data_IF_571533038156
#
_entry.id   IF_571533038156
#
_cell.length_a   1.000
_cell.length_b   1.000
_cell.length_c   1.000
_cell.angle_alpha   90.00
_cell.angle_beta   90.00
_cell.angle_gamma   90.00
#
_symmetry.space_group_name_H-M   'P 1'
#
loop_
_entity.id
_entity.type
_entity.pdbx_description
1 polymer ?
#
# COMPACT_ATOMS: atom_id res chain seq x y z
N UNK A 1 3.04 -2.49 13.71
CA UNK A 1 2.29 -3.59 13.05
C UNK A 1 1.12 -2.95 12.72
N UNK A 2 0.43 -2.47 11.34
CA UNK A 2 -0.56 -2.34 10.98
C UNK A 2 -1.50 -3.43 11.38
N UNK A 3 -2.83 -3.58 12.48
CA UNK A 3 -3.74 -4.18 12.37
C UNK A 3 -4.57 -4.36 11.15
N UNK A 4 -4.48 -5.62 10.79
CA UNK A 4 -5.24 -6.15 9.46
C UNK A 4 -6.61 -6.39 9.84
N UNK A 5 -7.94 -6.39 9.31
CA UNK A 5 -8.90 -6.71 9.28
C UNK A 5 -9.15 -8.24 10.15
N UNK A 6 -8.36 -9.30 9.73
CA UNK A 6 -8.26 -10.59 9.90
C UNK A 6 -7.13 -11.32 10.29
N UNK A 7 -6.46 -12.58 10.64
CA UNK A 7 -5.43 -13.28 10.76
C UNK A 7 -5.19 -13.26 9.51
N UNK A 8 -5.69 -13.87 8.77
CA UNK A 8 -5.54 -14.04 7.19
C UNK A 8 -5.00 -13.13 6.40
N UNK A 9 -5.73 -11.82 6.66
CA UNK A 9 -5.01 -10.88 5.79
C UNK A 9 -3.54 -10.55 6.29
N UNK A 10 -3.56 -9.85 7.58
CA UNK A 10 -2.11 -10.28 8.29
C UNK A 10 -1.15 -11.05 7.78
N UNK A 11 -1.17 -12.44 7.84
CA UNK A 11 -0.51 -13.78 7.47
C UNK A 11 -0.14 -13.69 5.62
N UNK A 12 -0.91 -13.38 5.25
CA UNK A 12 -0.58 -13.11 4.04
C UNK A 12 -0.10 -11.24 2.84
N UNK A 13 -0.20 -10.42 4.17
CA UNK A 13 0.48 -9.02 3.77
C UNK A 13 2.05 -9.02 4.22
N UNK A 14 1.98 -9.75 5.08
CA UNK A 14 3.44 -10.18 5.71
C UNK A 14 4.33 -11.65 5.40
N UNK A 15 4.08 -12.19 4.53
CA UNK A 15 4.49 -13.12 3.99
C UNK A 15 6.36 -12.87 3.55
N UNK A 16 6.91 -13.39 4.02
CA UNK A 16 8.40 -13.48 3.91
C UNK A 16 9.04 -14.46 3.04
N UNK A 17 9.53 -14.22 1.75
CA UNK A 17 10.27 -15.69 1.02
C UNK A 17 11.95 -15.32 1.03
N UNK A 18 12.05 -16.52 1.69
CA UNK A 18 13.48 -16.41 2.43
C UNK A 18 14.59 -16.50 0.36
N UNK A 19 13.77 -16.71 -0.60
CA UNK A 19 14.13 -16.73 -1.84
C UNK A 19 14.20 -15.29 -2.86
N UNK A 20 13.69 -14.29 -2.50
CA UNK A 20 13.26 -13.12 -3.04
C UNK A 20 13.16 -12.17 -2.10
N UNK A 21 13.58 -11.12 -2.66
CA UNK A 21 13.94 -10.23 -2.12
C UNK A 21 12.44 -9.26 -1.55
N UNK A 22 12.38 -8.80 -2.94
CA UNK A 22 11.02 -7.75 -2.88
C UNK A 22 9.61 -9.10 -3.46
N UNK A 23 8.73 -8.75 -2.72
CA UNK A 23 7.22 -8.98 -2.90
C UNK A 23 6.74 -9.43 -3.86
N UNK A 24 6.76 -8.67 -4.73
CA UNK A 24 5.97 -8.72 -6.45
C UNK A 24 6.95 -9.71 -7.23
N UNK A 25 8.23 -10.28 -6.62
CA UNK A 25 9.00 -11.18 -7.36
C UNK A 25 8.85 -12.77 -6.86
N UNK A 26 7.81 -12.94 -5.68
CA UNK A 26 7.68 -14.12 -5.06
C UNK A 26 6.41 -14.59 -5.66
N UNK A 27 6.31 -15.64 -6.31
CA UNK A 27 4.79 -15.80 -7.01
C UNK A 27 3.78 -16.37 -5.57
N UNK A 28 4.12 -16.46 -4.38
CA UNK A 28 3.61 -16.75 -3.23
C UNK A 28 2.93 -16.00 -2.44
N UNK A 29 3.35 -14.39 -2.81
CA UNK A 29 2.98 -13.56 -2.19
C UNK A 29 1.78 -12.54 -3.46
N UNK A 30 0.36 -12.65 -2.36
CA UNK A 30 -0.27 -12.52 -3.84
C UNK A 30 -0.88 -11.16 -3.54
N UNK A 31 -1.09 -10.57 -2.05
CA UNK A 31 -1.33 -9.28 -1.50
C UNK A 31 -0.14 -8.31 -1.29
N UNK A 32 -0.37 -7.30 -1.35
CA UNK A 32 0.33 -6.12 -1.18
C UNK A 32 -0.45 -5.05 -0.26
N UNK A 33 0.29 -4.37 0.79
CA UNK A 33 -0.25 -3.34 1.53
C UNK A 33 0.65 -2.06 1.40
N UNK A 34 0.07 -1.17 0.65
CA UNK A 34 0.98 -0.07 0.65
C UNK A 34 0.60 1.10 1.73
N UNK A 35 1.56 1.49 2.81
CA UNK A 35 1.23 2.33 3.36
C UNK A 35 0.93 3.39 3.28
N UNK A 36 1.64 3.98 2.69
CA UNK A 36 1.85 5.61 1.83
C UNK A 36 0.66 5.61 1.57
N UNK A 37 -0.32 5.09 0.15
CA UNK A 37 -1.20 4.93 0.04
C UNK A 37 -2.62 4.44 1.26
N UNK A 38 -2.46 3.55 1.71
CA UNK A 38 -3.12 3.30 3.12
C UNK A 38 -4.18 1.81 1.98
N UNK A 39 -3.66 1.56 0.69
CA UNK A 39 -4.93 0.45 0.06
C UNK A 39 -4.04 -1.13 -0.33
N UNK A 40 -4.68 -1.88 -0.37
CA UNK A 40 -4.46 -3.16 -0.58
C UNK A 40 -4.64 -3.37 -2.30
N UNK A 41 -3.97 -4.34 -2.77
CA UNK A 41 -3.85 -4.79 -4.03
C UNK A 41 -3.54 -6.26 -4.20
N UNK A 42 -3.95 -6.84 -5.22
CA UNK A 42 -3.75 -7.97 -5.93
C UNK A 42 -2.44 -7.94 -6.65
N UNK A 43 -1.14 -8.49 -5.92
CA UNK A 43 0.06 -8.13 -6.50
C UNK A 43 -0.16 -8.97 -8.19
N UNK A 44 0.46 -8.59 -9.29
CA UNK A 44 0.67 -8.63 -10.76
C UNK A 44 1.88 -9.48 -11.37
N UNK A 45 2.17 -10.64 -11.05
CA UNK A 45 3.51 -10.82 -11.57
C UNK A 45 3.37 -11.13 -12.83
N UNK A 46 3.81 -10.09 -13.32
CA UNK A 46 4.19 -9.36 -14.71
C UNK A 46 5.75 -9.17 -15.09
N UNK A 47 6.23 -9.32 -13.95
CA UNK A 47 8.11 -8.50 -14.17
C UNK A 47 7.76 -7.18 -13.14
N UNK A 48 7.15 -6.43 -13.15
CA UNK A 48 7.05 -5.28 -12.39
C UNK A 48 5.97 -5.23 -11.03
N UNK A 49 6.10 -4.23 -10.53
CA UNK A 49 5.31 -4.09 -8.98
C UNK A 49 4.13 -3.46 -9.61
N UNK A 50 3.18 -3.86 -10.24
CA UNK A 50 1.75 -3.60 -10.77
C UNK A 50 0.80 -4.14 -9.34
N UNK A 51 -0.16 -3.82 -9.12
CA UNK A 51 -1.01 -4.57 -8.74
C UNK A 51 -2.55 -4.09 -8.81
N UNK A 52 -3.64 -4.85 -8.89
CA UNK A 52 -4.94 -4.21 -8.96
C UNK A 52 -5.92 -4.28 -7.79
N UNK A 53 -5.98 -3.10 -7.41
CA UNK A 53 -6.58 -2.57 -5.85
C UNK A 53 -7.76 -3.18 -5.54
N UNK A 54 -7.88 -4.05 -4.58
CA UNK A 54 -9.38 -4.20 -3.62
C UNK A 54 -9.88 -3.87 -2.60
N UNK A 55 -11.42 -3.73 -3.19
CA UNK A 55 -12.11 -2.64 -1.62
C UNK A 55 -12.71 -3.43 -0.15
N UNK A 56 -12.60 -5.30 -0.74
CA UNK A 56 -12.96 -6.20 0.59
C UNK A 56 -11.76 -7.11 0.52
N UNK A 57 -11.62 -7.70 1.67
CA UNK A 57 -10.52 -8.49 2.13
C UNK A 57 -11.32 -9.80 1.91
N UNK A 58 -10.36 -10.71 0.74
CA UNK A 58 -10.59 -12.23 0.20
C UNK A 58 -10.95 -13.19 1.59
N UNK A 59 -10.74 -12.94 2.90
CA UNK A 59 -10.99 -14.13 3.53
C UNK A 59 -11.89 -14.11 4.44
N UNK A 60 -12.21 -12.33 5.11
CA UNK A 60 -13.52 -12.59 6.03
C UNK A 60 -14.65 -11.22 5.40
N UNK A 61 -14.25 -10.97 3.81
CA UNK A 61 -15.28 -10.14 3.58
C UNK A 61 -15.41 -8.75 3.84
N UNK A 62 -14.80 -8.25 4.86
CA UNK A 62 -14.98 -7.13 5.51
C UNK A 62 -14.20 -6.02 4.57
N UNK A 63 -15.05 -4.62 4.10
CA UNK A 63 -14.51 -3.86 3.74
C UNK A 63 -13.14 -3.04 4.31
N UNK A 64 -12.32 -2.88 3.08
CA UNK A 64 -11.01 -2.23 3.70
C UNK A 64 -11.14 -0.44 3.82
N UNK A 65 -10.12 -0.36 4.14
CA UNK A 65 -9.74 1.12 4.10
C UNK A 65 -9.85 2.02 3.20
N UNK A 66 -10.53 2.71 2.07
CA UNK A 66 -10.15 3.73 1.42
C UNK A 66 -8.93 4.20 0.72
N UNK A 67 -8.54 3.49 -0.36
CA UNK A 67 -7.50 4.22 -0.76
C UNK A 67 -7.24 5.63 -1.10
N UNK A 68 -5.75 6.31 -0.17
CA UNK A 68 -5.83 7.72 0.05
C UNK A 68 -4.59 8.06 -0.59
N UNK A 69 -4.32 7.05 -2.12
CA UNK A 69 -3.43 7.35 -3.24
C UNK A 69 -3.78 8.53 -4.09
N UNK A 70 -5.45 9.27 -4.61
CA UNK A 70 -5.16 10.36 -5.48
C UNK A 70 -5.24 11.45 -4.18
N UNK A 71 -5.54 11.31 -2.96
CA UNK A 71 -5.12 12.26 -2.18
C UNK A 71 -3.74 12.44 -1.91
N UNK A 72 -3.24 11.46 -1.73
CA UNK A 72 -1.19 11.35 -1.94
C UNK A 72 -0.79 12.53 -3.12
N UNK A 73 -1.77 12.36 -4.25
CA UNK A 73 -1.00 13.15 -5.75
C UNK A 73 -1.70 14.35 -5.34
N UNK A 74 -2.58 14.94 -4.85
CA UNK A 74 -3.62 16.17 -4.25
C UNK A 74 -2.22 16.99 -3.42
N UNK A 75 -2.12 15.78 -2.73
CA UNK A 75 -1.02 16.77 -1.53
C UNK A 75 0.27 17.14 -2.04
N UNK A 76 0.69 16.26 -3.39
CA UNK A 76 2.18 16.35 -3.55
C UNK A 76 1.87 17.34 -4.64
N UNK A 77 0.87 17.47 -5.43
CA UNK A 77 0.85 19.02 -6.67
C UNK A 77 0.84 19.91 -5.66
N UNK A 78 0.29 20.46 -4.86
CA UNK A 78 -0.30 21.44 -4.01
C UNK A 78 1.19 22.04 -3.40
N UNK A 79 1.97 21.10 -3.54
CA UNK A 79 3.33 21.63 -2.81
C UNK A 79 4.54 21.95 -3.40
N UNK A 80 3.58 21.55 -5.33
CA UNK A 80 4.64 21.50 -6.32
C UNK A 80 5.68 20.45 -6.74
N UNK A 81 5.52 19.31 -6.05
CA UNK A 81 6.21 18.45 -6.32
C UNK A 81 5.51 17.21 -7.38
N UNK A 82 6.22 17.38 -8.26
CA UNK A 82 6.22 15.96 -9.00
C UNK A 82 6.92 14.69 -8.47
N UNK A 83 6.46 13.61 -8.35
CA UNK A 83 6.82 12.31 -7.82
C UNK A 83 7.80 11.41 -8.34
N UNK A 84 7.73 11.50 -9.94
CA UNK A 84 8.40 11.09 -11.03
C UNK A 84 9.64 11.54 -11.10
N UNK A 85 10.31 13.25 -10.59
CA UNK A 85 11.17 14.48 -10.97
C UNK A 85 11.89 15.12 -9.66
N UNK A 86 11.14 14.82 -8.57
CA UNK A 86 11.68 15.08 -7.25
C UNK A 86 11.68 13.99 -6.75
N UNK A 87 12.60 14.38 -5.20
CA UNK A 87 12.61 13.91 -4.36
C UNK A 87 11.06 14.23 -3.24
N UNK A 88 10.50 12.96 -3.38
CA UNK A 88 9.44 12.70 -2.08
C UNK A 88 9.79 13.07 -1.01
N UNK A 89 8.71 13.72 0.31
CA UNK A 89 9.53 14.21 1.21
C UNK A 89 8.94 12.53 2.27
N UNK A 90 10.26 12.27 2.62
CA UNK A 90 10.11 11.24 3.70
C UNK A 90 8.87 10.82 4.85
N UNK A 91 7.87 11.59 4.97
CA UNK A 91 6.45 12.01 5.39
C UNK A 91 5.32 11.02 5.05
N UNK A 92 6.02 11.35 3.31
CA UNK A 92 5.33 11.01 2.24
C UNK A 92 5.29 9.15 1.80
N UNK A 93 6.50 8.54 2.42
CA UNK A 93 7.00 7.19 1.57
C UNK A 93 6.22 6.24 2.50
N UNK A 94 5.60 6.74 3.59
CA UNK A 94 4.66 5.81 4.54
C UNK A 94 3.45 6.68 5.14
N UNK A 95 2.60 6.12 6.16
CA UNK A 95 1.62 6.17 6.63
C UNK A 95 1.34 7.61 7.17
N UNK A 96 3.14 8.35 7.54
CA UNK A 96 2.56 9.18 8.92
C UNK A 96 2.01 10.39 8.18
N UNK A 97 1.71 11.31 6.56
CA UNK A 97 1.28 12.08 6.34
C UNK A 97 -0.15 11.76 6.46
N UNK A 98 -0.45 10.18 6.49
CA UNK A 98 -1.85 10.29 7.14
C UNK A 98 -2.39 11.04 8.74
N UNK A 99 -1.42 11.13 9.91
CA UNK A 99 -1.52 11.54 10.62
C UNK A 99 -1.62 12.88 10.73
N UNK A 100 -1.34 13.81 9.79
CA UNK A 100 -1.23 14.86 9.93
C UNK A 100 -2.92 15.48 9.75
N UNK A 101 -3.44 14.26 8.45
CA UNK A 101 -5.20 14.92 8.34
C UNK A 101 -5.73 14.39 9.29
N UNK A 102 -5.40 13.72 10.59
CA UNK A 102 -6.51 13.75 11.88
C UNK A 102 -6.84 14.75 12.63
N UNK A 103 -6.42 15.95 12.72
CA UNK A 103 -6.58 17.04 13.03
C UNK A 103 -7.42 18.29 12.79
N UNK A 104 -8.19 18.09 11.29
CA UNK A 104 -8.97 18.86 10.93
C UNK A 104 -10.55 18.26 10.76
#
# INVERSE_FOLDING_TARGET
MTDHCCEAMTSRVNVCCDQHDDPSSCPDALVGFSARFQEYGLIIHDGGTSSVTIDFCPWCGRRLPESQRDRWFDELERRGIDPREDEVPAEFQDDRWLASLRQE
#
